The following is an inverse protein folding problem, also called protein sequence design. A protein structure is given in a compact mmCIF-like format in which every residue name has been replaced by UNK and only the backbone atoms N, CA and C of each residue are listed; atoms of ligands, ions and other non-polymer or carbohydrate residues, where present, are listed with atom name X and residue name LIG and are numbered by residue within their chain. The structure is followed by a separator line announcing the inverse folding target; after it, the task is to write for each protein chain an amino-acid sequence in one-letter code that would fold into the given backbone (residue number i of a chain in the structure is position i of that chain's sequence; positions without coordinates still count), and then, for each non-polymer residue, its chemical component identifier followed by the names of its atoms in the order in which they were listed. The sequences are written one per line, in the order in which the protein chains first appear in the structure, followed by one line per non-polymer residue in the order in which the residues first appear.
data_IF_863436123749
#
_entry.id   IF_863436123749
#
_cell.length_a   1.000
_cell.length_b   1.000
_cell.length_c   1.000
_cell.angle_alpha   90.00
_cell.angle_beta   90.00
_cell.angle_gamma   90.00
#
_symmetry.space_group_name_H-M   'P 1'
#
loop_
_entity.id
_entity.type
_entity.pdbx_description
1 polymer ?
#
# COMPACT_ATOMS: atom_id res chain seq x y z
N UNK A 1 7.35 -14.80 -1.55
CA UNK A 1 7.17 -13.53 -2.15
C UNK A 1 7.14 -12.66 -0.79
N UNK A 2 7.92 -11.33 -1.54
CA UNK A 2 7.86 -10.07 -0.32
C UNK A 2 6.32 -9.05 -0.57
N UNK A 3 5.45 -8.89 -0.26
CA UNK A 3 4.36 -7.97 -0.93
C UNK A 3 4.75 -6.60 -0.62
N UNK A 4 5.27 -6.16 -1.58
CA UNK A 4 5.48 -4.44 -1.62
C UNK A 4 4.43 -3.21 -1.83
N UNK A 5 3.82 -2.87 -1.28
CA UNK A 5 2.48 -2.04 -0.99
C UNK A 5 3.18 -0.48 -2.27
N UNK A 6 4.53 -0.17 -1.56
CA UNK A 6 4.80 1.34 -1.97
C UNK A 6 5.97 1.16 -3.22
N UNK A 7 6.05 1.66 -4.40
CA UNK A 7 6.79 1.76 -5.18
C UNK A 7 6.66 3.22 -6.00
N UNK A 8 7.75 3.44 -6.49
CA UNK A 8 7.90 4.76 -7.81
C UNK A 8 7.14 4.34 -9.02
N UNK A 9 6.81 2.96 -9.24
CA UNK A 9 6.26 2.46 -10.53
C UNK A 9 4.23 2.39 -9.99
N UNK A 10 4.14 2.63 -8.81
CA UNK A 10 2.86 2.87 -8.47
C UNK A 10 2.52 4.69 -9.29
N UNK A 11 3.34 5.22 -9.38
CA UNK A 11 3.08 6.65 -10.11
C UNK A 11 2.44 6.70 -11.35
N UNK A 12 1.90 8.01 -11.45
CA UNK A 12 0.54 8.39 -12.16
C UNK A 12 1.36 7.83 -13.59
N UNK A 13 1.24 7.23 -14.82
CA UNK A 13 1.50 7.30 -15.89
C UNK A 13 1.09 7.74 -16.81
N UNK A 14 -0.05 8.79 -16.79
CA UNK A 14 -1.07 9.66 -17.75
C UNK A 14 -1.43 10.87 -16.59
N UNK A 15 -0.69 11.67 -16.48
CA UNK A 15 -1.25 12.83 -16.08
C UNK A 15 -1.77 14.09 -16.84
N UNK A 16 -2.94 14.53 -16.55
CA UNK A 16 -3.80 15.42 -17.28
C UNK A 16 -2.72 16.43 -17.90
N UNK A 17 -2.49 17.27 -18.95
CA UNK A 17 -2.07 18.83 -18.80
C UNK A 17 -2.26 19.55 -18.09
N UNK A 18 -1.62 20.85 -17.52
CA UNK A 18 -1.66 21.56 -16.38
C UNK A 18 -3.12 22.47 -16.76
N UNK A 19 -3.82 23.19 -17.49
CA UNK A 19 -5.29 23.45 -17.72
C UNK A 19 -6.38 22.88 -17.23
N UNK A 20 -5.69 21.58 -17.57
CA UNK A 20 -7.28 20.38 -17.09
C UNK A 20 -6.93 20.29 -15.59
N UNK A 21 -5.87 19.95 -15.10
CA UNK A 21 -5.42 20.02 -13.55
C UNK A 21 -6.28 21.37 -13.16
N UNK A 22 -5.82 22.45 -13.71
CA UNK A 22 -6.15 23.95 -12.75
C UNK A 22 -8.01 24.07 -13.35
N UNK A 23 -8.43 23.44 -14.10
CA UNK A 23 -9.42 23.36 -14.08
C UNK A 23 -10.18 22.46 -13.59
N UNK A 24 -10.03 21.10 -12.90
CA UNK A 24 -10.75 20.38 -11.64
C UNK A 24 -10.45 21.07 -10.59
N UNK A 25 -9.24 21.87 -10.20
CA UNK A 25 -9.50 22.83 -9.09
C UNK A 25 -10.17 23.82 -9.07
N UNK A 26 -11.15 23.98 -10.03
CA UNK A 26 -11.99 25.46 -9.97
C UNK A 26 -10.84 26.51 -10.31
N UNK A 27 -10.06 26.77 -11.34
CA UNK A 27 -8.94 27.35 -11.73
C UNK A 27 -8.73 28.40 -10.52
N UNK A 28 -7.70 27.78 -9.38
CA UNK A 28 -7.17 28.67 -8.19
C UNK A 28 -6.51 29.88 -7.98
N UNK A 29 -6.39 30.75 -7.37
CA UNK A 29 -5.41 31.92 -8.05
C UNK A 29 -4.31 31.63 -8.37
N UNK A 30 -3.10 31.62 -8.91
CA UNK A 30 -1.79 31.75 -8.95
C UNK A 30 -1.32 31.78 -7.79
N UNK A 31 -1.43 32.85 -6.70
CA UNK A 31 -0.33 33.01 -5.25
C UNK A 31 -0.73 31.78 -4.80
N UNK A 32 -1.93 31.58 -4.82
CA UNK A 32 -2.16 29.80 -3.68
C UNK A 32 -1.14 28.44 -4.52
N UNK A 33 -1.42 28.74 -5.45
CA UNK A 33 -0.94 27.51 -6.49
C UNK A 33 0.99 27.89 -6.18
N UNK A 34 1.04 28.65 -6.12
CA UNK A 34 2.62 28.94 -5.83
C UNK A 34 2.97 28.57 -4.63
N UNK A 35 2.33 29.01 -3.73
CA UNK A 35 2.45 28.74 -1.94
C UNK A 35 2.00 26.95 -1.70
N UNK A 36 1.62 26.44 -2.57
CA UNK A 36 1.35 24.90 -2.47
C UNK A 36 2.75 24.32 -2.94
N UNK A 37 2.88 24.75 -4.26
CA UNK A 37 3.97 24.33 -4.82
C UNK A 37 5.53 24.76 -4.76
N UNK A 38 5.40 25.74 -3.54
CA UNK A 38 6.74 26.43 -3.29
C UNK A 38 7.34 26.94 -4.79
N UNK A 39 6.68 27.44 -5.45
CA UNK A 39 7.16 28.18 -6.65
C UNK A 39 7.28 29.96 -6.70
N UNK A 40 7.66 30.67 -7.36
CA UNK A 40 7.57 32.14 -7.74
C UNK A 40 5.59 31.62 -8.53
N UNK A 41 5.17 33.21 -7.59
CA UNK A 41 3.98 33.12 -8.26
C UNK A 41 3.95 33.59 -10.00
N UNK A 42 5.47 34.01 -10.70
CA UNK A 42 5.91 34.33 -11.89
C UNK A 42 5.80 33.05 -12.76
N UNK A 43 6.45 31.80 -11.85
CA UNK A 43 6.25 30.39 -12.53
C UNK A 43 5.27 30.11 -13.15
N UNK A 44 4.16 30.41 -12.15
CA UNK A 44 3.06 29.72 -11.99
C UNK A 44 1.64 30.24 -13.13
N UNK A 45 2.72 31.62 -13.21
CA UNK A 45 1.56 32.78 -13.68
C UNK A 45 1.62 32.09 -15.42
N UNK A 46 3.46 31.70 -15.68
CA UNK A 46 3.83 31.64 -17.35
C UNK A 46 2.98 30.59 -17.36
N UNK A 47 3.35 29.47 -16.30
CA UNK A 47 2.34 28.03 -16.93
C UNK A 47 0.83 28.33 -17.05
N UNK A 48 -0.15 29.17 -16.58
CA UNK A 48 -1.45 29.54 -16.54
C UNK A 48 -1.36 29.85 -18.25
N UNK A 49 -0.53 30.96 -18.39
CA UNK A 49 -0.27 31.63 -19.81
C UNK A 49 -0.42 30.91 -20.77
N UNK A 50 0.60 29.84 -20.70
CA UNK A 50 0.89 28.83 -21.78
C UNK A 50 0.27 27.32 -21.96
N UNK A 51 -0.53 27.26 -20.82
CA UNK A 51 -1.64 26.21 -20.68
C UNK A 51 -0.52 25.27 -20.33
N UNK A 52 1.26 25.04 -20.28
CA UNK A 52 1.24 23.97 -20.04
C UNK A 52 2.32 24.19 -18.87
N UNK A 53 2.62 22.93 -18.04
CA UNK A 53 3.62 22.91 -17.19
C UNK A 53 4.72 21.50 -17.01
N UNK A 54 5.85 21.56 -16.44
CA UNK A 54 6.75 20.29 -16.69
C UNK A 54 6.14 19.38 -15.90
N UNK A 55 6.12 17.95 -16.09
CA UNK A 55 5.89 17.05 -15.32
C UNK A 55 5.92 16.79 -14.17
N UNK A 56 6.75 17.37 -13.38
CA UNK A 56 6.79 17.11 -11.97
C UNK A 56 5.85 18.24 -11.38
N UNK A 57 5.30 19.33 -12.00
CA UNK A 57 4.63 19.97 -11.25
C UNK A 57 3.01 19.42 -11.20
N UNK A 58 3.16 19.10 -12.82
CA UNK A 58 1.14 18.21 -12.56
C UNK A 58 1.59 17.26 -11.84
N UNK A 59 2.43 16.12 -11.85
CA UNK A 59 2.69 15.00 -10.65
C UNK A 59 2.06 15.36 -9.62
N UNK A 60 2.54 16.74 -8.88
CA UNK A 60 2.40 17.16 -7.47
C UNK A 60 0.89 17.35 -7.42
N UNK A 61 0.13 18.20 -8.17
CA UNK A 61 -1.34 18.74 -9.04
C UNK A 61 -1.73 17.80 -8.81
N UNK A 62 -1.81 16.98 -9.55
CA UNK A 62 -2.86 15.50 -9.70
C UNK A 62 -3.05 14.93 -8.62
N UNK A 63 -2.55 14.74 -7.47
CA UNK A 63 -2.76 14.50 -6.26
C UNK A 63 -3.90 15.33 -5.48
N UNK A 64 -4.12 16.44 -5.71
CA UNK A 64 -5.16 17.72 -5.12
C UNK A 64 -5.95 17.14 -6.04
N UNK A 65 -5.77 16.82 -7.20
CA UNK A 65 -7.56 16.34 -8.37
C UNK A 65 -8.26 15.41 -7.40
N UNK A 66 -9.71 15.28 -8.39
CA UNK A 66 -10.56 14.58 -7.73
C UNK A 66 -10.57 13.26 -8.61
N UNK A 67 -9.69 12.98 -9.76
CA UNK A 67 -8.49 11.74 -9.84
C UNK A 67 -7.74 11.57 -9.44
N UNK A 68 -6.86 12.30 -8.79
CA UNK A 68 -5.52 12.16 -7.65
C UNK A 68 -6.73 11.41 -6.45
N UNK A 69 -7.61 11.85 -5.70
CA UNK A 69 -7.98 11.63 -5.47
C UNK A 69 -8.67 10.07 -4.82
N UNK A 70 -9.50 9.57 -6.33
CA UNK A 70 -9.76 8.96 -6.53
C UNK A 70 -8.58 7.20 -6.72
N UNK A 71 -7.75 7.75 -7.19
CA UNK A 71 -6.69 7.04 -7.36
C UNK A 71 -5.94 6.54 -6.10
N UNK A 72 -5.97 7.06 -5.27
CA UNK A 72 -5.61 7.00 -4.05
C UNK A 72 -6.36 6.16 -3.08
N UNK A 73 -7.73 6.46 -3.03
CA UNK A 73 -8.79 5.74 -2.33
C UNK A 73 -8.71 4.21 -3.30
N UNK A 74 -8.33 3.84 -4.33
CA UNK A 74 -8.90 2.76 -5.08
C UNK A 74 -7.55 1.79 -4.34
N UNK A 75 -6.31 2.42 -4.60
CA UNK A 75 -5.04 1.73 -4.54
C UNK A 75 -5.04 1.53 -2.33
N UNK A 76 -5.74 2.38 -1.74
CA UNK A 76 -5.80 2.11 -0.36
C UNK A 76 -6.64 0.40 -0.29
N UNK A 77 -7.65 0.84 -0.98
CA UNK A 77 -8.52 -0.56 -1.38
C UNK A 77 -7.98 -2.03 -1.33
N UNK A 78 -7.34 -1.60 -2.41
CA UNK A 78 -7.18 -2.67 -3.35
C UNK A 78 -5.90 -3.20 -2.13
N UNK A 79 -4.95 -2.51 -1.79
CA UNK A 79 -3.96 -2.71 -0.52
C UNK A 79 -4.36 -3.65 0.58
N UNK A 80 -5.62 -2.98 1.16
CA UNK A 80 -6.29 -3.78 2.11
C UNK A 80 -7.04 -4.80 1.84
N UNK A 81 -7.68 -5.20 0.30
CA UNK A 81 -8.10 -6.48 0.00
C UNK A 81 -7.18 -7.73 -0.32
N UNK A 82 -5.78 -7.21 -0.52
CA UNK A 82 -4.62 -7.80 -0.71
C UNK A 82 -4.17 -8.43 0.58
N UNK A 83 -3.94 -7.78 0.96
CA UNK A 83 -3.62 -7.80 2.51
C UNK A 83 -4.36 -8.56 3.49
N UNK A 84 -5.99 -8.69 3.46
CA UNK A 84 -6.77 -9.70 4.16
C UNK A 84 -6.55 -10.95 3.82
N UNK A 85 -6.53 -10.90 2.01
CA UNK A 85 -6.54 -12.53 1.51
C UNK A 85 -4.85 -13.18 1.55
N UNK A 86 -3.65 -12.55 1.77
CA UNK A 86 -2.38 -12.76 2.11
C UNK A 86 -2.40 -13.18 3.51
N UNK A 87 -3.01 -12.69 4.38
CA UNK A 87 -3.09 -12.91 5.58
C UNK A 87 -4.43 -14.18 6.24
N UNK A 88 -5.33 -14.78 5.18
CA UNK A 88 -6.09 -15.76 5.07
C UNK A 88 -5.39 -16.81 4.74
N UNK A 89 -4.67 -16.53 3.34
CA UNK A 89 -3.54 -17.57 3.20
C UNK A 89 -2.17 -18.43 4.23
N UNK A 90 -1.97 -17.02 4.30
CA UNK A 90 -0.59 -17.37 5.77
C UNK A 90 -1.51 -18.38 6.80
N UNK A 91 -2.49 -17.91 7.06
CA UNK A 91 -3.29 -18.95 8.37
C UNK A 91 -3.77 -20.08 8.15
N UNK A 92 -4.05 -20.72 6.37
CA UNK A 92 -4.52 -21.72 6.16
C UNK A 92 -3.13 -22.78 5.74
N UNK A 93 -2.19 -21.79 5.31
CA UNK A 93 -0.25 -22.68 5.59
C UNK A 93 -0.58 -23.36 6.60
N UNK A 94 -0.46 -22.22 7.77
CA UNK A 94 -0.11 -22.66 9.26
C UNK A 94 -0.86 -23.60 9.81
N UNK A 95 -2.57 -23.81 9.27
CA UNK A 95 -2.97 -24.67 9.64
C UNK A 95 -2.91 -25.95 9.10
N UNK A 96 -2.46 -26.21 7.90
CA UNK A 96 -2.11 -27.08 7.14
C UNK A 96 -0.31 -27.79 8.11
N UNK A 97 0.27 -27.12 7.98
CA UNK A 97 1.53 -27.30 8.53
C UNK A 97 1.22 -28.06 9.60
N UNK A 98 0.73 -27.39 10.69
CA UNK A 98 0.18 -27.73 11.82
C UNK A 98 -0.19 -29.08 12.24
N UNK A 99 -1.02 -29.26 10.98
CA UNK A 99 -2.18 -30.60 10.72
C UNK A 99 -1.12 -31.82 10.20
N UNK A 100 -0.26 -31.69 9.25
CA UNK A 100 0.59 -32.45 9.16
C UNK A 100 2.15 -32.85 10.29
N UNK A 101 2.42 -32.00 10.87
CA UNK A 101 3.28 -32.25 12.12
C UNK A 101 2.64 -32.99 12.89
N UNK A 102 1.05 -32.81 13.32
CA UNK A 102 0.38 -33.42 14.11
C UNK A 102 0.31 -35.06 13.81
N UNK A 103 0.02 -35.20 12.32
CA UNK A 103 -0.06 -36.59 11.95
C UNK A 103 1.13 -37.53 11.98
N UNK A 104 2.03 -36.53 11.44
CA UNK A 104 3.29 -37.15 11.34
C UNK A 104 3.96 -37.71 12.61
N UNK A 105 3.29 -36.72 14.06
CA UNK A 105 3.92 -36.86 15.57
C UNK A 105 3.55 -38.50 15.86
N UNK A 106 1.98 -38.23 15.15
CA UNK A 106 0.98 -39.61 15.56
C UNK A 106 1.82 -40.89 15.09
N UNK A 107 1.89 -40.51 14.15
CA UNK A 107 2.26 -41.82 13.48
C UNK A 107 3.57 -42.55 13.38
N UNK A 108 4.76 -41.87 13.94
CA UNK A 108 6.02 -41.81 14.33
C UNK A 108 6.30 -42.44 15.73
N UNK A 109 6.70 -44.27 15.91
CA UNK A 109 7.46 -44.21 17.02
C UNK A 109 9.07 -43.70 17.41
N UNK A 110 9.16 -42.72 17.60
CA UNK A 110 10.41 -42.06 16.92
C UNK A 110 11.35 -42.78 18.61
N UNK A 111 12.01 -43.61 18.29
CA UNK A 111 12.88 -44.28 19.23
C UNK A 111 14.41 -44.00 19.09
N UNK A 112 14.27 -42.59 19.20
CA UNK A 112 15.61 -41.59 19.09
C UNK A 112 15.45 -40.94 20.18
N UNK A 113 17.05 -40.43 20.94
CA UNK A 113 17.07 -39.89 21.88
C UNK A 113 16.52 -38.29 22.27
N UNK A 114 16.19 -37.61 20.76
CA UNK A 114 15.68 -36.54 20.94
C UNK A 114 14.30 -36.81 20.56
N UNK A 115 13.61 -37.37 20.84
CA UNK A 115 12.06 -37.06 20.88
C UNK A 115 11.41 -35.75 21.47
N UNK A 116 10.72 -35.04 20.95
CA UNK A 116 10.43 -33.83 20.95
C UNK A 116 9.57 -33.74 22.70
N UNK A 117 10.16 -33.98 23.60
CA UNK A 117 9.71 -33.75 25.32
C UNK A 117 8.89 -33.25 25.21
N UNK A 118 7.30 -33.11 26.11
CA UNK A 118 6.49 -32.76 26.40
C UNK A 118 5.83 -30.98 26.66
N UNK A 119 7.06 -30.27 25.75
CA UNK A 119 6.88 -28.68 26.04
C UNK A 119 6.15 -28.39 24.93
N UNK A 120 5.35 -28.94 24.13
CA UNK A 120 4.65 -28.22 22.82
C UNK A 120 3.33 -27.98 23.02
N UNK A 121 3.33 -28.63 24.34
CA UNK A 121 1.78 -28.94 24.84
C UNK A 121 1.36 -27.43 25.65
N UNK A 122 2.78 -26.60 26.05
CA UNK A 122 2.15 -25.47 26.97
C UNK A 122 2.38 -23.79 26.32
N UNK A 123 2.37 -23.92 25.25
CA UNK A 123 3.05 -22.79 24.11
C UNK A 123 1.70 -22.30 23.22
N UNK A 124 0.76 -23.11 23.21
CA UNK A 124 -0.33 -22.84 22.93
C UNK A 124 -1.55 -22.04 23.56
N UNK A 125 -1.13 -22.00 24.80
CA UNK A 125 -1.59 -21.26 25.67
C UNK A 125 -2.27 -20.12 26.03
N UNK A 126 -1.23 -19.73 25.66
CA UNK A 126 -0.30 -18.16 26.22
C UNK A 126 -0.56 -17.15 25.09
N UNK A 127 -0.59 -17.16 23.37
CA UNK A 127 -0.87 -16.36 22.60
C UNK A 127 -2.52 -16.19 22.60
N UNK A 128 -3.60 -16.51 23.18
CA UNK A 128 -4.90 -16.31 23.35
C UNK A 128 -5.34 -15.33 24.30
N UNK A 129 -4.24 -14.37 25.33
CA UNK A 129 -4.57 -13.43 26.29
C UNK A 129 -4.38 -12.20 26.06
N UNK A 130 -3.70 -11.79 25.23
CA UNK A 130 -3.22 -10.57 24.68
C UNK A 130 -4.02 -9.99 23.67
N UNK A 131 -4.72 -9.52 23.94
CA UNK A 131 -6.01 -8.22 23.64
C UNK A 131 -5.79 -7.06 23.71
#
# INVERSE_FOLDING_TARGET
MKLQLHSIEHAPTNVPYWRTLMEDLCNPPAHRVAKVLGMSRRTIQRYNATGYAPRYACLAVFWLTSWGRSAVHTQAHNDAVMMVSYVAGLRSQVAQLEARITHLVRIGDFGAANEPDKYLASRSTHHDQVR
#
